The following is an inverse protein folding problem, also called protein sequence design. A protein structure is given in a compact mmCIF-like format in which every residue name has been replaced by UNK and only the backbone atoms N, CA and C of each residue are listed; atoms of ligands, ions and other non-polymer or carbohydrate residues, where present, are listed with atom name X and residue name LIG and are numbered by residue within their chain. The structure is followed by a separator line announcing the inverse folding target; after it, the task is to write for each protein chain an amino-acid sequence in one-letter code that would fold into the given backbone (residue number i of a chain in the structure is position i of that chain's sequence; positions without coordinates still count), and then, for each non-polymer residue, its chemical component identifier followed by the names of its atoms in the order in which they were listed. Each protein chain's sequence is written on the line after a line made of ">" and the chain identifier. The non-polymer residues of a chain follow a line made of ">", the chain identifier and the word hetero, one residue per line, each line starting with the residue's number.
data_IF_409802936395
#
_entry.id   IF_409802936395
#
_cell.length_a   1.000
_cell.length_b   1.000
_cell.length_c   1.000
_cell.angle_alpha   90.00
_cell.angle_beta   90.00
_cell.angle_gamma   90.00
#
_symmetry.space_group_name_H-M   'P 1'
#
loop_
_entity.id
_entity.type
_entity.pdbx_description
1 polymer ?
#
# COMPACT_ATOMS: atom_id res chain seq x y z
N UNK A 1 -3.39 -8.20 20.68
CA UNK A 1 -3.14 -9.57 20.33
C UNK A 1 -2.77 -9.19 18.58
N UNK A 2 -1.81 -9.55 17.75
CA UNK A 2 -1.90 -10.00 16.04
C UNK A 2 -2.75 -10.96 16.00
N UNK A 3 -3.43 -11.06 15.32
CA UNK A 3 -4.42 -11.72 14.75
C UNK A 3 -3.17 -12.43 13.42
N UNK A 4 -3.13 -14.02 14.11
CA UNK A 4 -2.19 -15.01 13.46
C UNK A 4 -2.40 -16.00 12.13
N UNK A 5 -4.19 -15.87 12.21
CA UNK A 5 -5.31 -16.84 11.48
C UNK A 5 -4.88 -16.52 10.05
N UNK A 6 -4.41 -17.45 9.20
CA UNK A 6 -4.48 -17.59 8.09
C UNK A 6 -5.80 -17.84 7.29
N UNK A 7 -6.50 -16.90 6.37
CA UNK A 7 -7.90 -17.36 5.50
C UNK A 7 -7.68 -17.40 4.20
N UNK A 8 -8.05 -18.46 3.23
CA UNK A 8 -7.96 -18.30 2.08
C UNK A 8 -7.81 -17.00 1.14
N UNK A 9 -7.49 -15.97 0.46
CA UNK A 9 -7.57 -14.69 0.19
C UNK A 9 -8.55 -15.20 -1.31
N UNK A 10 -10.09 -14.36 -1.42
CA UNK A 10 -10.70 -14.58 -2.27
C UNK A 10 -10.88 -13.30 -2.82
N UNK A 11 -12.12 -13.32 -4.24
CA UNK A 11 -11.89 -12.01 -4.86
C UNK A 11 -12.88 -11.03 -4.46
N UNK A 12 -13.49 -11.28 -3.12
CA UNK A 12 -14.30 -10.40 -2.44
C UNK A 12 -13.11 -9.96 -1.32
N UNK A 13 -11.86 -10.37 -0.50
CA UNK A 13 -10.95 -10.05 0.31
C UNK A 13 -10.63 -8.41 0.39
N UNK A 14 -10.67 -7.56 0.81
CA UNK A 14 -10.54 -6.47 0.88
C UNK A 14 -9.66 -5.64 2.46
N UNK A 15 -8.68 -4.78 1.38
CA UNK A 15 -8.19 -3.88 2.67
C UNK A 15 -8.86 -3.55 4.33
N UNK A 16 -8.42 -3.60 5.26
CA UNK A 16 -8.61 -3.58 6.39
C UNK A 16 -8.40 -2.46 6.33
N UNK A 17 -9.58 -1.41 7.60
CA UNK A 17 -9.53 -0.39 7.87
C UNK A 17 -7.87 -0.28 8.83
N UNK A 18 -7.47 -0.74 9.38
CA UNK A 18 -6.29 -0.63 9.75
C UNK A 18 -5.40 -0.84 8.79
N UNK A 19 -5.00 -1.73 7.56
CA UNK A 19 -4.53 -1.57 6.52
C UNK A 19 -4.57 0.20 5.84
N UNK A 20 -5.95 0.44 5.83
CA UNK A 20 -6.19 1.71 5.11
C UNK A 20 -5.33 2.92 6.25
N UNK A 21 -5.27 2.91 8.02
CA UNK A 21 -4.49 3.76 8.33
C UNK A 21 -3.33 3.43 8.43
N UNK A 22 -2.80 2.41 8.13
CA UNK A 22 -1.65 2.28 7.77
C UNK A 22 -0.73 2.91 6.83
N UNK A 23 -1.43 2.94 5.62
CA UNK A 23 -1.34 3.64 4.02
C UNK A 23 -1.44 4.86 4.25
N UNK A 24 -2.05 5.65 5.17
CA UNK A 24 -2.60 6.74 5.59
C UNK A 24 -1.36 7.43 6.01
N UNK A 25 -0.66 6.82 6.90
CA UNK A 25 0.42 7.23 7.79
C UNK A 25 1.54 7.38 7.19
N UNK A 26 1.78 6.94 5.62
CA UNK A 26 3.01 7.43 5.50
C UNK A 26 2.40 8.44 3.88
N UNK A 27 1.17 8.95 3.85
CA UNK A 27 1.00 9.55 2.76
C UNK A 27 0.76 10.97 2.75
N UNK A 28 0.60 11.59 3.95
CA UNK A 28 0.37 12.77 5.09
C UNK A 28 -1.31 12.72 4.60
N UNK A 29 -1.64 14.00 5.00
CA UNK A 29 -2.86 14.53 4.93
C UNK A 29 -3.36 16.15 4.56
N UNK A 30 -3.63 16.62 3.44
CA UNK A 30 -4.42 18.06 3.60
C UNK A 30 -5.31 18.11 3.65
N UNK A 31 -6.11 19.13 4.22
CA UNK A 31 -7.83 18.94 4.49
C UNK A 31 -8.07 19.46 3.38
N UNK A 32 -7.04 20.94 2.70
CA UNK A 32 -7.50 21.23 1.45
C UNK A 32 -7.06 21.02 0.29
N UNK A 33 -7.28 21.43 -1.27
CA UNK A 33 -6.68 21.15 -2.23
C UNK A 33 -5.11 21.99 -2.10
N UNK A 34 -3.86 21.59 -3.04
CA UNK A 34 -2.91 21.22 -2.73
C UNK A 34 -2.58 21.07 -4.28
N UNK A 35 -1.30 22.09 -4.35
CA UNK A 35 -0.06 21.58 -5.98
C UNK A 35 0.92 20.87 -5.11
N UNK A 36 1.48 19.31 -4.69
CA UNK A 36 2.35 19.13 -4.11
C UNK A 36 3.95 19.60 -4.75
N UNK A 37 4.12 19.60 -5.63
CA UNK A 37 4.84 20.05 -6.35
C UNK A 37 4.74 20.75 -7.75
N UNK A 38 5.70 21.58 -7.95
CA UNK A 38 5.49 22.75 -9.37
C UNK A 38 5.60 22.13 -10.29
N UNK A 39 3.81 22.12 -11.09
CA UNK A 39 3.34 21.45 -12.31
C UNK A 39 2.62 20.00 -12.06
N UNK A 40 2.23 19.69 -10.90
CA UNK A 40 1.52 18.76 -10.42
C UNK A 40 0.20 19.51 -10.49
N UNK A 41 -1.03 18.21 -10.55
CA UNK A 41 -2.29 18.63 -10.24
C UNK A 41 -2.91 18.83 -9.18
N UNK A 42 -4.31 19.73 -8.76
CA UNK A 42 -4.17 19.73 -7.43
C UNK A 42 -4.60 18.72 -6.73
N UNK A 43 -4.39 18.17 -5.91
CA UNK A 43 -4.28 17.18 -4.70
C UNK A 43 -5.01 17.59 -2.84
N UNK A 44 -5.47 16.25 -2.69
CA UNK A 44 -6.09 16.72 -1.88
C UNK A 44 -5.89 15.29 -0.54
N UNK A 45 -6.49 15.62 0.82
CA UNK A 45 -6.48 14.71 1.48
C UNK A 45 -5.20 13.42 1.10
N UNK A 46 -5.27 11.82 0.89
CA UNK A 46 -3.88 11.26 1.07
C UNK A 46 -3.89 11.07 -0.39
N UNK A 47 -3.48 12.53 -1.26
CA UNK A 47 -2.94 11.81 -2.56
C UNK A 47 -3.88 12.25 -3.47
N UNK A 48 -5.00 12.29 -3.17
CA UNK A 48 -6.13 12.34 -4.10
C UNK A 48 -6.26 13.46 -5.06
N UNK A 49 -6.05 12.96 -5.99
CA UNK A 49 -5.76 13.48 -7.67
C UNK A 49 -7.43 13.62 -8.21
N UNK A 50 -8.27 12.54 -7.89
CA UNK A 50 -9.54 11.91 -8.67
C UNK A 50 -10.12 11.11 -7.57
N UNK A 51 -11.49 11.73 -7.06
CA UNK A 51 -12.19 11.33 -6.19
C UNK A 51 -13.04 10.05 -6.62
N UNK A 52 -13.48 9.16 -5.89
CA UNK A 52 -14.39 8.13 -6.48
C UNK A 52 -14.98 8.09 -7.59
N UNK A 53 -15.90 9.34 -7.56
CA UNK A 53 -16.97 9.06 -8.58
C UNK A 53 -16.31 9.56 -9.76
N UNK A 54 -14.86 9.99 -10.25
CA UNK A 54 -14.59 10.12 -11.65
C UNK A 54 -13.70 11.52 -11.63
N UNK A 55 -14.32 12.64 -11.03
CA UNK A 55 -14.08 13.98 -11.06
C UNK A 55 -12.57 14.37 -10.61
N UNK A 56 -12.26 15.15 -10.94
CA UNK A 56 -10.93 15.77 -10.80
C UNK A 56 -10.79 16.68 -9.69
N UNK A 57 -10.16 16.80 -8.65
CA UNK A 57 -9.79 17.71 -8.05
C UNK A 57 -9.87 18.50 -8.19
N UNK A 58 -9.87 19.80 -7.97
CA UNK A 58 -10.01 21.33 -8.27
C UNK A 58 -9.69 22.08 -7.17
N UNK A 59 -8.79 23.32 -7.41
CA UNK A 59 -8.44 24.25 -6.19
C UNK A 59 -9.62 25.02 -5.60
N UNK A 60 -10.44 24.78 -6.19
CA UNK A 60 -11.87 25.51 -5.34
C UNK A 60 -12.68 24.45 -4.46
N UNK A 61 -12.12 23.26 -4.13
CA UNK A 61 -12.92 22.30 -3.54
C UNK A 61 -12.89 22.60 -2.26
N UNK A 62 -13.87 22.13 -1.54
CA UNK A 62 -14.00 22.31 0.18
C UNK A 62 -13.11 21.69 1.19
N UNK A 63 -12.72 21.69 2.41
CA UNK A 63 -12.31 21.11 2.67
C UNK A 63 -12.64 19.90 3.27
N UNK A 64 -11.91 18.49 3.05
CA UNK A 64 -12.38 17.51 3.98
C UNK A 64 -11.40 17.08 5.04
N UNK A 65 -12.69 16.29 5.57
CA UNK A 65 -12.15 15.76 7.11
C UNK A 65 -11.31 13.72 6.56
N UNK A 66 -10.38 13.76 7.44
CA UNK A 66 -9.97 12.82 7.24
C UNK A 66 -10.68 11.17 7.27
N UNK A 67 -11.83 11.32 7.88
CA UNK A 67 -12.40 10.21 7.18
C UNK A 67 -12.81 10.10 5.81
N UNK A 68 -13.43 11.29 5.79
CA UNK A 68 -13.45 11.23 3.66
C UNK A 68 -12.16 10.86 2.87
N UNK A 69 -10.81 11.46 3.08
CA UNK A 69 -9.97 11.12 2.71
C UNK A 69 -9.26 9.63 3.05
N UNK A 70 -9.48 9.04 4.56
CA UNK A 70 -9.61 7.10 4.13
C UNK A 70 -10.29 7.02 3.54
N UNK A 71 -11.48 7.57 2.82
CA UNK A 71 -12.61 6.56 2.22
C UNK A 71 -11.87 6.91 0.60
N UNK A 72 -11.53 7.96 0.28
CA UNK A 72 -10.79 8.33 -1.24
C UNK A 72 -9.45 7.29 -1.13
N UNK A 73 -8.73 7.19 -0.26
CA UNK A 73 -7.65 6.17 -0.27
C UNK A 73 -8.18 4.99 0.01
N UNK A 74 -8.94 4.51 0.25
CA UNK A 74 -9.50 2.69 0.05
C UNK A 74 -9.86 2.48 -1.18
N UNK A 75 -10.64 3.81 -1.90
CA UNK A 75 -11.10 3.18 -2.91
C UNK A 75 -9.45 3.28 -4.28
N UNK A 76 -8.85 4.09 -3.86
CA UNK A 76 -7.77 4.06 -4.54
C UNK A 76 -6.77 2.81 -4.63
N UNK A 77 -6.87 2.18 -3.39
CA UNK A 77 -6.05 1.06 -3.24
C UNK A 77 -6.79 -0.11 -3.38
N UNK A 78 -8.11 0.10 -4.08
CA UNK A 78 -8.86 -1.05 -4.27
C UNK A 78 -8.60 -0.59 -6.19
N UNK A 79 -8.25 -0.18 -6.41
CA UNK A 79 -8.05 -0.03 -8.42
C UNK A 79 -7.16 -1.13 -8.80
N UNK A 80 -6.37 -1.84 -7.84
CA UNK A 80 -6.07 -3.13 -8.22
C UNK A 80 -6.13 -4.48 -7.54
N UNK A 81 -7.30 -4.07 -6.86
CA UNK A 81 -7.57 -5.04 -5.73
C UNK A 81 -8.03 -6.32 -6.77
N UNK A 82 -8.76 -6.76 -7.54
CA UNK A 82 -9.25 -7.48 -8.29
C UNK A 82 -8.14 -7.98 -8.82
N UNK A 83 -7.03 -7.30 -9.95
CA UNK A 83 -5.49 -7.94 -10.01
C UNK A 83 -5.10 -8.70 -8.92
N UNK A 84 -4.86 -8.31 -7.35
CA UNK A 84 -4.17 -8.74 -6.44
C UNK A 84 -4.78 -10.03 -5.98
N UNK A 85 -6.12 -10.21 -6.19
CA UNK A 85 -6.57 -11.36 -5.35
C UNK A 85 -6.56 -12.15 -6.02
N UNK A 86 -6.76 -11.68 -7.78
CA UNK A 86 -6.68 -13.05 -8.46
C UNK A 86 -5.34 -13.62 -8.84
N UNK A 87 -4.34 -13.18 -8.52
CA UNK A 87 -2.71 -13.45 -8.15
C UNK A 87 -2.61 -14.30 -7.17
N UNK A 88 -3.41 -14.28 -6.06
CA UNK A 88 -3.33 -15.35 -4.85
C UNK A 88 -3.79 -16.07 -4.55
N UNK A 89 -4.67 -16.42 -5.91
CA UNK A 89 -5.67 -17.52 -5.67
C UNK A 89 -4.88 -19.00 -4.73
N UNK A 90 -5.82 -19.71 -3.90
CA UNK A 90 -4.78 -20.52 -2.84
C UNK A 90 -4.16 -20.15 -1.83
N UNK A 91 -3.86 -19.10 -1.93
CA UNK A 91 -2.67 -18.55 -1.14
C UNK A 91 -3.98 -17.96 0.15
N UNK A 92 -3.15 -18.76 1.81
CA UNK A 92 -3.83 -17.76 2.43
C UNK A 92 -2.63 -16.69 3.31
N UNK A 93 -3.74 -16.60 4.01
CA UNK A 93 -2.86 -14.98 4.34
C UNK A 93 -3.63 -14.35 5.88
N UNK A 94 -2.96 -13.91 6.86
CA UNK A 94 -3.27 -13.56 7.79
C UNK A 94 -4.54 -12.22 7.59
N UNK A 95 -4.72 -11.31 8.31
CA UNK A 95 -5.52 -10.02 7.90
C UNK A 95 -4.29 -8.93 7.45
N UNK A 96 -2.77 -9.31 8.79
CA UNK A 96 -1.90 -8.32 8.63
C UNK A 96 -1.11 -8.62 7.30
N UNK A 97 -0.96 -10.04 7.05
CA UNK A 97 -0.31 -9.88 5.89
C UNK A 97 -0.89 -9.26 4.11
N UNK A 98 -2.23 -9.69 4.17
CA UNK A 98 -3.30 -9.36 3.42
C UNK A 98 -3.19 -7.93 3.09
N UNK A 99 -3.10 -6.98 4.33
CA UNK A 99 -3.09 -5.32 4.26
C UNK A 99 -1.79 -4.89 4.32
N UNK A 100 -0.50 -5.39 4.64
CA UNK A 100 0.79 -5.10 4.22
C UNK A 100 1.02 -5.42 2.64
N UNK A 101 0.93 -6.11 2.02
CA UNK A 101 0.71 -7.07 0.49
C UNK A 101 -0.04 -5.73 -0.39
N UNK A 102 -1.17 -5.46 0.19
CA UNK A 102 -2.14 -3.67 -0.44
C UNK A 102 -1.29 -3.02 -0.55
N UNK A 103 -1.00 -2.83 0.55
CA UNK A 103 0.10 -1.58 0.55
C UNK A 103 1.23 -0.98 -0.04
N UNK A 104 2.06 -2.92 -0.24
CA UNK A 104 3.02 -3.17 -1.29
C UNK A 104 2.47 -2.73 -2.56
N UNK A 105 1.33 -3.28 -3.39
CA UNK A 105 0.82 -2.74 -4.32
C UNK A 105 0.23 -1.22 -4.83
N UNK A 106 -0.12 -0.67 -3.62
CA UNK A 106 -0.16 0.40 -3.78
C UNK A 106 0.85 1.32 -3.61
N UNK A 107 2.19 1.21 -3.15
CA UNK A 107 3.47 1.84 -3.64
C UNK A 107 3.95 1.68 -5.04
N UNK A 108 4.10 -0.02 -4.91
CA UNK A 108 4.93 -0.04 -6.50
C UNK A 108 4.28 -0.85 -7.66
N UNK A 109 2.63 -1.03 -7.37
CA UNK A 109 1.92 -1.21 -7.75
C UNK A 109 1.96 -3.18 -8.42
N UNK A 110 0.71 -3.26 -9.04
CA UNK A 110 -0.01 -4.73 -9.43
C UNK A 110 1.61 -5.27 -10.21
N UNK A 111 2.28 -4.69 -11.04
CA UNK A 111 2.81 -5.55 -12.37
C UNK A 111 4.69 -5.59 -11.00
N UNK A 112 4.54 -5.27 -10.34
CA UNK A 112 5.84 -4.92 -9.01
C UNK A 112 5.50 -6.53 -8.63
N UNK A 113 4.66 -6.16 -7.74
CA UNK A 113 3.48 -7.41 -7.04
C UNK A 113 3.93 -8.52 -7.75
N UNK A 114 3.13 -9.03 -9.45
CA UNK A 114 3.15 -10.01 -9.89
C UNK A 114 4.40 -10.50 -10.40
N UNK A 115 5.73 -10.16 -10.54
CA UNK A 115 6.59 -10.01 -10.41
C UNK A 115 7.45 -10.66 -8.95
N UNK A 116 7.65 -10.22 -7.98
CA UNK A 116 8.17 -9.88 -7.28
C UNK A 116 8.53 -11.52 -6.30
N UNK A 117 9.41 -11.42 -6.11
CA UNK A 117 9.87 -12.85 -4.84
C UNK A 117 8.61 -13.54 -4.01
N UNK A 118 8.18 -11.89 -3.43
CA UNK A 118 7.57 -12.21 -2.29
C UNK A 118 6.04 -13.12 -2.71
N UNK A 119 5.02 -12.75 -3.85
CA UNK A 119 3.92 -13.49 -4.37
C UNK A 119 4.77 -15.22 -4.92
N UNK A 120 5.92 -14.98 -5.61
CA UNK A 120 6.34 -16.30 -5.93
C UNK A 120 6.80 -17.40 -4.53
N UNK A 121 7.58 -17.00 -3.20
CA UNK A 121 7.25 -17.48 -1.96
C UNK A 121 6.08 -17.98 -1.36
N UNK A 122 4.99 -17.06 -1.33
CA UNK A 122 3.42 -17.02 -0.83
C UNK A 122 3.08 -18.46 -1.71
N UNK A 123 3.14 -18.39 -2.65
CA UNK A 123 2.78 -19.81 -3.40
C UNK A 123 2.79 -21.06 -3.56
N UNK A 124 4.42 -20.79 -2.78
CA UNK A 124 5.01 -21.95 -2.53
C UNK A 124 5.09 -22.32 -0.90
N UNK A 125 3.94 -21.35 -0.03
CA UNK A 125 3.74 -21.57 1.09
C UNK A 125 5.11 -21.51 2.11
N UNK A 126 5.92 -20.88 2.20
CA UNK A 126 6.95 -20.03 2.55
C UNK A 126 6.77 -18.34 2.82
N UNK A 127 5.98 -18.30 3.95
CA UNK A 127 5.48 -17.27 4.18
C UNK A 127 6.60 -16.62 5.12
N UNK A 128 7.65 -16.76 5.34
CA UNK A 128 8.79 -16.08 6.35
C UNK A 128 9.98 -15.51 5.02
N UNK A 129 9.91 -16.41 3.91
CA UNK A 129 10.98 -16.00 2.62
C UNK A 129 9.92 -15.12 1.95
N UNK A 130 8.52 -15.00 1.83
CA UNK A 130 7.83 -13.76 1.51
C UNK A 130 8.24 -12.48 1.77
N UNK A 131 8.24 -12.45 3.64
CA UNK A 131 8.34 -11.48 4.63
C UNK A 131 9.52 -10.78 4.38
N UNK A 132 10.77 -12.12 4.05
CA UNK A 132 12.27 -11.15 4.14
C UNK A 132 12.45 -10.76 2.55
N UNK A 133 11.22 -11.09 1.07
CA UNK A 133 11.88 -10.35 0.28
C UNK A 133 10.81 -8.89 -0.09
N UNK A 134 10.55 -8.70 1.09
CA UNK A 134 9.84 -6.95 1.43
C UNK A 134 11.25 -6.26 1.39
N UNK A 135 12.40 -6.65 1.92
CA UNK A 135 13.71 -6.05 1.84
C UNK A 135 14.19 -5.61 0.93
N UNK A 136 13.88 -6.50 -0.57
CA UNK A 136 14.35 -6.01 -1.49
C UNK A 136 14.34 -4.67 -2.09
N UNK A 137 13.22 -4.16 -2.26
CA UNK A 137 12.39 -3.53 -2.52
C UNK A 137 12.54 -1.67 -1.94
N UNK A 138 13.77 -1.64 -2.10
CA UNK A 138 14.59 -0.58 -1.14
C UNK A 138 14.95 0.19 -2.71
N UNK A 139 14.96 0.47 -3.43
CA UNK A 139 15.14 1.07 -4.87
C UNK A 139 14.23 2.19 -5.28
N UNK A 140 14.45 2.90 -5.68
CA UNK A 140 13.37 4.19 -6.02
C UNK A 140 14.24 4.51 -7.45
N UNK A 141 14.20 4.69 -8.49
CA UNK A 141 14.90 5.70 -9.63
C UNK A 141 16.77 5.14 -9.63
N UNK A 142 16.91 3.60 -9.29
CA UNK A 142 18.01 3.05 -9.23
C UNK A 142 19.36 3.23 -7.79
N UNK A 143 18.22 4.74 -7.34
CA UNK A 143 18.96 4.97 -5.96
C UNK A 143 18.41 3.94 -4.34
N UNK A 144 19.55 3.56 -3.71
CA UNK A 144 19.01 2.39 -2.33
C UNK A 144 18.96 3.63 -2.03
N UNK A 145 17.34 2.95 -1.29
CA UNK A 145 16.60 3.95 -0.37
C UNK A 145 16.87 3.36 1.16
N UNK A 146 17.89 2.15 1.18
CA UNK A 146 18.34 2.17 2.43
C UNK A 146 19.59 3.20 3.30
N UNK A 147 20.24 3.56 2.27
CA UNK A 147 21.21 4.85 2.54
C UNK A 147 20.32 6.26 2.49
N UNK A 148 20.54 6.65 4.07
CA UNK A 148 20.08 8.29 4.15
C UNK A 148 20.07 9.29 3.57
N UNK A 149 21.44 9.34 2.64
CA UNK A 149 21.90 10.34 2.20
C UNK A 149 21.46 10.62 0.38
N UNK A 150 20.40 9.27 0.44
CA UNK A 150 19.74 9.07 -0.96
C UNK A 150 18.44 9.81 -1.08
N UNK A 151 18.20 10.72 -0.16
CA UNK A 151 16.43 10.91 0.13
C UNK A 151 15.34 10.07 -0.42
N UNK A 152 15.54 9.22 -0.45
CA UNK A 152 14.37 8.17 -0.26
C UNK A 152 14.23 7.66 0.69
N UNK A 153 14.62 7.63 1.74
CA UNK A 153 14.57 6.96 3.62
C UNK A 153 13.25 6.47 3.86
N UNK A 154 12.05 7.17 3.42
CA UNK A 154 11.08 7.15 3.76
C UNK A 154 10.63 5.93 3.10
N UNK A 155 10.76 5.49 1.82
CA UNK A 155 10.28 4.56 0.71
C UNK A 155 11.38 2.81 2.43
N UNK A 156 12.58 3.10 2.82
CA UNK A 156 12.93 2.08 3.48
C UNK A 156 12.35 1.75 4.75
N UNK A 157 11.86 2.86 5.26
CA UNK A 157 11.24 2.66 6.61
C UNK A 157 10.02 1.95 6.68
N UNK A 158 9.38 2.63 5.79
CA UNK A 158 7.60 1.54 5.20
C UNK A 158 8.08 0.24 4.81
N UNK A 159 9.27 -0.14 4.29
CA UNK A 159 9.73 -1.63 3.56
C UNK A 159 10.05 -2.39 5.23
N UNK A 160 10.58 -1.48 6.29
CA UNK A 160 10.79 -2.24 7.61
C UNK A 160 9.62 -2.33 8.17
N UNK A 161 8.94 -1.55 8.50
CA UNK A 161 7.65 -1.91 9.26
C UNK A 161 6.70 -3.00 8.18
N UNK A 162 6.60 -3.02 6.77
CA UNK A 162 5.89 -4.13 6.22
C UNK A 162 6.33 -5.34 7.11
N UNK A 163 7.75 -5.47 6.84
CA UNK A 163 8.83 -6.99 7.13
C UNK A 163 8.17 -7.35 8.46
N UNK A 164 8.42 -5.80 9.63
CA UNK A 164 8.31 -6.29 11.18
C UNK A 164 6.46 -7.04 11.37
N UNK A 165 5.90 -6.36 10.39
CA UNK A 165 4.55 -6.30 10.73
C UNK A 165 4.31 -8.28 9.99
N UNK A 166 4.69 -8.46 8.66
CA UNK A 166 4.97 -9.29 8.43
C UNK A 166 5.11 -10.52 9.00
N UNK A 167 6.76 -10.79 9.90
CA UNK A 167 6.96 -11.70 10.47
C UNK A 167 6.47 -11.64 11.87
N UNK A 168 5.64 -11.02 12.65
CA UNK A 168 5.27 -10.98 13.65
C UNK A 168 4.05 -11.53 13.83
N UNK A 169 3.40 -11.95 12.39
CA UNK A 169 2.16 -12.86 12.33
C UNK A 169 2.73 -14.27 11.12
N UNK A 170 3.84 -14.44 11.67
CA UNK A 170 4.23 -15.91 11.56
C UNK A 170 5.38 -16.22 12.42
#
# INVERSE_FOLDING_TARGET
>A
MQNKTKYIVTLVSAVSLGGVAFTAGYEGFTSKPVIPTKGDVPTIGHGTTVYPNGQKVKMTDKAITKQEAAYFLKDHMNKNQKGFNQSLSGVKLSEQEYDLYNDFVYQFGLASWKNSSMLKNLKAGQYVAACKSLLKWKYVAKRDCSVRSNNCYGVWTRQLDRYNKCIGVN
#
